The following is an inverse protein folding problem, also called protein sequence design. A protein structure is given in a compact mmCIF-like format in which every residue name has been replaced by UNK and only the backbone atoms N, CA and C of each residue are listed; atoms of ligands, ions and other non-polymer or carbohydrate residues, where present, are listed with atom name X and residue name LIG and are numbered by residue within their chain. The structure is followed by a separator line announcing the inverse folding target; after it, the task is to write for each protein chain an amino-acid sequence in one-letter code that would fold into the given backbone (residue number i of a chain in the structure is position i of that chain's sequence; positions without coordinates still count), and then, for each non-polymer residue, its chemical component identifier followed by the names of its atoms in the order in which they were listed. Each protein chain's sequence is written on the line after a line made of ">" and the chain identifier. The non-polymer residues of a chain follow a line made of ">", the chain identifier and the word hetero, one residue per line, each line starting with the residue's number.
data_IF_502493978454
#
_entry.id   IF_502493978454
#
_cell.length_a   1.000
_cell.length_b   1.000
_cell.length_c   1.000
_cell.angle_alpha   90.00
_cell.angle_beta   90.00
_cell.angle_gamma   90.00
#
_symmetry.space_group_name_H-M   'P 1'
#
loop_
_entity.id
_entity.type
_entity.pdbx_description
1 polymer ?
#
# COMPACT_ATOMS: atom_id res chain seq x y z
N UNK A 1 9.23 44.93 -23.28
CA UNK A 1 8.56 43.70 -22.73
C UNK A 1 7.22 43.84 -21.43
N UNK A 2 7.33 44.03 -20.42
CA UNK A 2 6.20 43.70 -19.79
C UNK A 2 4.62 44.19 -20.32
N UNK A 3 4.93 45.98 -20.91
CA UNK A 3 4.10 46.49 -21.71
C UNK A 3 3.80 45.97 -23.43
N UNK A 4 4.95 45.48 -23.86
CA UNK A 4 4.26 44.82 -24.66
C UNK A 4 3.71 43.25 -24.92
N UNK A 5 3.95 42.63 -24.09
CA UNK A 5 3.21 41.23 -23.81
C UNK A 5 1.39 41.44 -23.51
N UNK A 6 1.72 42.56 -22.92
CA UNK A 6 0.35 43.20 -22.98
C UNK A 6 -0.40 43.32 -23.67
N UNK A 7 -0.42 43.93 -24.59
CA UNK A 7 -1.03 44.84 -25.42
C UNK A 7 -0.56 43.64 -26.94
N UNK A 8 0.35 43.02 -27.10
CA UNK A 8 0.04 41.69 -27.28
C UNK A 8 -1.36 40.37 -27.02
N UNK A 9 -0.95 39.87 -25.64
CA UNK A 9 -2.43 39.79 -25.20
C UNK A 9 -3.38 40.28 -25.58
N UNK A 10 -3.52 41.18 -25.36
CA UNK A 10 -5.11 42.45 -25.48
C UNK A 10 -5.57 42.13 -27.19
N UNK A 11 -4.34 42.25 -27.75
CA UNK A 11 -4.99 41.66 -29.07
C UNK A 11 -5.20 40.33 -29.82
N UNK A 12 -4.50 39.45 -29.02
CA UNK A 12 -4.93 37.97 -28.94
C UNK A 12 -5.87 37.27 -28.25
N UNK A 13 -6.76 38.01 -27.47
CA UNK A 13 -6.94 37.35 -26.32
C UNK A 13 -7.92 36.28 -26.61
N UNK A 14 -8.59 35.83 -27.77
CA UNK A 14 -9.31 34.87 -28.43
C UNK A 14 -7.77 33.72 -28.45
N UNK A 15 -6.83 33.59 -28.82
CA UNK A 15 -5.61 32.86 -28.92
C UNK A 15 -5.34 32.37 -27.21
N UNK A 16 -5.03 33.49 -26.49
CA UNK A 16 -4.57 33.08 -25.04
C UNK A 16 -6.07 32.23 -24.46
N UNK A 17 -7.23 32.74 -24.86
CA UNK A 17 -8.44 31.21 -24.21
C UNK A 17 -8.75 30.62 -24.78
N UNK A 18 -8.13 30.00 -26.07
CA UNK A 18 -7.91 29.00 -26.74
C UNK A 18 -6.97 27.96 -25.83
N UNK A 19 -5.66 28.56 -25.69
CA UNK A 19 -4.89 28.23 -25.42
C UNK A 19 -4.76 27.75 -23.51
N UNK A 20 -5.78 28.50 -22.93
CA UNK A 20 -6.04 28.43 -21.46
C UNK A 20 -7.26 27.25 -21.20
N UNK A 21 -7.63 27.08 -22.51
CA UNK A 21 -9.06 25.71 -22.53
C UNK A 21 -8.58 24.59 -22.49
N UNK A 22 -7.35 24.78 -23.77
CA UNK A 22 -6.87 23.41 -24.18
C UNK A 22 -5.72 22.83 -23.00
N UNK A 23 -4.94 24.09 -22.11
CA UNK A 23 -4.27 23.54 -20.96
C UNK A 23 -5.26 22.76 -19.91
N UNK A 24 -6.37 23.62 -19.41
CA UNK A 24 -7.49 23.04 -18.38
C UNK A 24 -7.29 21.39 -18.79
N UNK A 25 -8.04 21.33 -19.95
CA UNK A 25 -8.42 19.90 -20.75
C UNK A 25 -7.82 19.26 -20.14
N UNK A 26 -6.40 19.79 -20.79
CA UNK A 26 -5.33 18.62 -20.32
C UNK A 26 -4.54 18.30 -19.06
N UNK A 27 -4.56 19.45 -18.35
CA UNK A 27 -4.73 19.06 -16.99
C UNK A 27 -5.46 18.00 -16.22
N UNK A 28 -7.05 18.95 -16.59
CA UNK A 28 -7.94 17.96 -16.23
C UNK A 28 -7.94 16.87 -16.48
N UNK A 29 -7.46 16.22 -17.44
CA UNK A 29 -7.30 15.21 -18.12
C UNK A 29 -6.64 14.30 -17.30
N UNK A 30 -5.42 14.64 -17.43
CA UNK A 30 -4.26 13.97 -16.39
C UNK A 30 -4.27 14.03 -14.90
N UNK A 31 -4.99 15.01 -14.36
CA UNK A 31 -5.48 14.94 -13.14
C UNK A 31 -6.36 13.77 -12.64
N UNK A 32 -7.43 13.69 -13.75
CA UNK A 32 -8.92 12.43 -13.75
C UNK A 32 -7.84 11.26 -14.00
N UNK A 33 -7.04 10.90 -14.91
CA UNK A 33 -6.12 9.50 -15.26
C UNK A 33 -5.33 9.14 -13.87
N UNK A 34 -5.15 10.21 -12.91
CA UNK A 34 -3.87 9.76 -12.14
C UNK A 34 -4.62 9.30 -10.86
N UNK A 35 -6.24 10.28 -10.68
CA UNK A 35 -7.14 10.05 -9.48
C UNK A 35 -7.80 7.98 -9.91
N UNK A 36 -8.05 8.31 -11.12
CA UNK A 36 -8.48 6.51 -11.45
C UNK A 36 -7.33 5.50 -11.06
N UNK A 37 -5.89 5.59 -11.13
CA UNK A 37 -5.15 4.73 -11.20
C UNK A 37 -4.59 4.83 -9.72
N UNK A 38 -4.53 5.80 -8.82
CA UNK A 38 -4.74 6.06 -7.39
C UNK A 38 -5.99 4.86 -6.53
N UNK A 39 -7.60 5.57 -7.57
CA UNK A 39 -8.65 4.24 -6.44
C UNK A 39 -7.98 3.14 -6.91
N UNK A 40 -7.87 2.46 -8.03
CA UNK A 40 -7.39 1.29 -8.30
C UNK A 40 -6.63 0.48 -7.70
N UNK A 41 -5.52 1.51 -7.12
CA UNK A 41 -4.32 0.75 -6.18
C UNK A 41 -4.90 0.57 -4.94
N UNK A 42 -5.96 1.69 -4.67
CA UNK A 42 -6.47 1.78 -2.79
C UNK A 42 -7.23 0.18 -2.94
N UNK A 43 -8.56 0.62 -3.66
CA UNK A 43 -9.03 -0.71 -4.43
C UNK A 43 -8.25 -2.61 -4.00
N UNK A 44 -7.12 -2.43 -4.99
CA UNK A 44 -6.17 -3.51 -4.58
C UNK A 44 -5.95 -3.86 -3.73
N UNK A 45 -5.12 -2.60 -2.64
CA UNK A 45 -4.83 -2.95 -1.25
C UNK A 45 -5.63 -3.66 -0.24
N UNK A 46 -6.70 -2.14 -0.16
CA UNK A 46 -7.86 -2.96 0.29
C UNK A 46 -8.55 -4.50 0.31
N UNK A 47 -8.38 -4.94 -1.10
CA UNK A 47 -8.65 -6.29 -0.91
C UNK A 47 -8.08 -6.85 -0.58
N UNK A 48 -6.21 -7.21 -0.55
CA UNK A 48 -4.89 -7.86 -0.20
C UNK A 48 -5.46 -7.85 1.14
N UNK A 49 -5.51 -6.61 1.74
CA UNK A 49 -5.81 -6.69 3.65
C UNK A 49 -7.16 -7.10 4.00
N UNK A 50 -7.96 -7.20 3.61
CA UNK A 50 -9.04 -7.88 3.65
C UNK A 50 -8.83 -9.49 3.59
N UNK A 51 -8.19 -9.93 2.27
CA UNK A 51 -8.21 -11.03 2.31
C UNK A 51 -6.90 -11.70 3.04
N UNK A 52 -6.44 -11.05 3.50
CA UNK A 52 -4.77 -11.50 4.62
C UNK A 52 -5.81 -11.32 5.90
N UNK A 53 -6.35 -10.24 6.19
CA UNK A 53 -6.97 -10.43 7.83
C UNK A 53 -8.18 -11.79 7.95
N UNK A 54 -9.23 -12.13 6.84
CA UNK A 54 -9.73 -13.20 6.95
C UNK A 54 -8.92 -14.75 6.99
N UNK A 55 -7.72 -14.42 6.32
CA UNK A 55 -6.56 -15.82 6.32
C UNK A 55 -6.34 -16.13 7.59
N UNK A 56 -5.80 -14.78 7.61
CA UNK A 56 -5.19 -14.65 9.47
C UNK A 56 -5.99 -15.10 10.47
N UNK A 57 -7.28 -14.84 10.69
CA UNK A 57 -8.81 -15.13 11.89
C UNK A 57 -8.64 -16.92 11.26
N UNK A 58 -8.63 -17.10 9.97
CA UNK A 58 -9.17 -18.21 9.88
C UNK A 58 -7.66 -19.45 10.37
N UNK A 59 -6.13 -18.97 9.95
CA UNK A 59 -5.15 -19.46 10.39
C UNK A 59 -5.00 -19.16 12.51
N UNK A 60 -5.93 -18.67 12.78
CA UNK A 60 -5.53 -18.16 14.42
C UNK A 60 -6.93 -19.09 14.80
N UNK A 61 -7.63 -19.98 14.28
CA UNK A 61 -8.53 -20.66 14.61
C UNK A 61 -8.00 -21.69 15.19
N UNK A 62 -8.95 -22.39 16.72
CA UNK A 62 -8.33 -23.43 16.93
C UNK A 62 -8.76 -24.85 16.00
N UNK A 63 -6.62 -25.86 16.48
CA UNK A 63 -6.70 -26.81 15.21
C UNK A 63 -7.45 -28.03 15.15
N UNK A 64 -8.51 -28.02 15.79
CA UNK A 64 -9.41 -29.17 15.89
C UNK A 64 -10.90 -28.48 15.21
N UNK A 65 -11.04 -26.79 14.69
CA UNK A 65 -11.87 -26.70 14.04
C UNK A 65 -10.96 -26.40 12.74
N UNK A 66 -10.18 -26.41 12.52
CA UNK A 66 -9.08 -26.58 11.30
C UNK A 66 -9.45 -27.75 10.68
N UNK A 67 -9.04 -29.08 10.98
CA UNK A 67 -9.55 -29.82 10.94
C UNK A 67 -10.84 -30.23 10.19
N UNK A 68 -12.19 -29.81 10.46
CA UNK A 68 -13.02 -30.26 10.34
C UNK A 68 -13.40 -29.36 8.75
N UNK A 69 -13.01 -28.20 8.84
CA UNK A 69 -13.74 -27.31 7.39
C UNK A 69 -12.54 -27.55 6.48
N UNK A 70 -11.37 -27.73 6.52
CA UNK A 70 -10.92 -28.55 5.43
C UNK A 70 -9.19 -28.27 5.43
N UNK A 71 -8.98 -29.27 4.26
CA UNK A 71 -7.32 -29.47 4.72
C UNK A 71 -6.12 -28.88 4.93
N UNK A 72 -5.28 -28.73 6.11
CA UNK A 72 -4.89 -27.75 7.12
C UNK A 72 -3.73 -27.33 6.07
N UNK A 73 -3.27 -28.06 4.92
CA UNK A 73 -2.09 -27.57 3.99
C UNK A 73 -2.79 -25.99 2.96
N UNK A 74 -3.81 -26.64 2.64
CA UNK A 74 -4.37 -25.39 1.79
C UNK A 74 -4.66 -23.77 2.71
N UNK A 75 -4.91 -23.77 3.80
CA UNK A 75 -5.34 -22.74 4.88
C UNK A 75 -3.53 -22.45 5.56
N UNK A 76 -2.94 -23.03 4.79
CA UNK A 76 -1.28 -22.87 5.60
C UNK A 76 -1.05 -21.42 3.95
N UNK A 77 -1.00 -22.48 3.20
CA UNK A 77 -0.61 -21.77 1.83
C UNK A 77 -1.33 -20.94 1.45
N UNK A 78 -2.96 -20.12 1.97
CA UNK A 78 -3.56 -19.21 1.41
C UNK A 78 -3.20 -18.19 2.40
N UNK A 79 -3.25 -18.71 3.99
CA UNK A 79 -2.34 -17.53 4.78
C UNK A 79 -0.69 -17.16 4.26
N UNK A 80 0.21 -17.58 3.58
CA UNK A 80 1.94 -16.84 3.58
C UNK A 80 1.47 -16.32 2.43
N UNK A 81 0.65 -17.08 1.30
CA UNK A 81 0.65 -16.97 0.33
C UNK A 81 -0.27 -14.97 -0.32
N UNK A 82 -1.15 -14.81 1.14
CA UNK A 82 -1.77 -12.77 1.19
C UNK A 82 -0.67 -12.89 2.13
N UNK A 83 -0.05 -13.57 3.37
CA UNK A 83 1.27 -12.82 3.54
C UNK A 83 1.94 -11.65 3.19
N UNK A 84 2.57 -12.69 1.88
CA UNK A 84 3.44 -11.95 1.04
C UNK A 84 3.18 -10.79 0.10
N UNK A 85 1.74 -11.16 -0.30
CA UNK A 85 0.66 -9.67 -0.94
C UNK A 85 0.84 -8.71 -0.14
N UNK A 86 0.63 -8.73 1.48
CA UNK A 86 0.87 -7.69 2.00
C UNK A 86 2.47 -6.96 2.45
N UNK A 87 3.10 -7.51 2.48
CA UNK A 87 4.94 -7.28 2.33
C UNK A 87 4.49 -6.85 1.33
N UNK A 88 4.89 -7.15 0.04
CA UNK A 88 4.75 -6.64 -1.33
C UNK A 88 4.35 -5.23 -1.75
N UNK A 89 2.97 -4.95 -0.99
CA UNK A 89 2.38 -4.03 -1.32
C UNK A 89 1.90 -2.90 -0.46
N UNK A 90 2.42 -3.29 0.88
CA UNK A 90 2.46 -2.60 1.96
C UNK A 90 3.20 -1.28 1.84
N UNK A 91 2.75 -0.44 3.09
CA UNK A 91 3.34 0.49 3.35
C UNK A 91 4.68 -0.02 4.34
N UNK A 92 5.46 1.09 4.73
CA UNK A 92 6.52 0.30 5.92
C UNK A 92 5.82 0.56 7.13
N UNK A 93 4.87 0.87 7.39
CA UNK A 93 3.95 1.04 8.74
C UNK A 93 3.19 -0.37 9.15
N UNK A 94 2.88 -0.52 7.65
CA UNK A 94 2.00 -1.91 7.79
C UNK A 94 2.94 -3.00 7.71
N UNK A 95 3.88 -2.89 7.30
CA UNK A 95 5.05 -3.78 7.49
C UNK A 95 5.91 -4.21 8.90
N UNK A 96 5.80 -3.23 9.32
CA UNK A 96 6.45 -2.88 10.94
C UNK A 96 5.42 -3.47 11.57
N UNK A 97 4.17 -2.95 11.65
CA UNK A 97 3.01 -3.47 12.69
C UNK A 97 2.69 -5.16 12.38
N UNK A 98 2.92 -5.76 10.84
CA UNK A 98 2.37 -6.72 10.39
C UNK A 98 4.08 -7.29 11.46
N UNK A 99 5.38 -6.92 11.22
CA UNK A 99 6.55 -7.93 12.14
C UNK A 99 5.97 -7.79 13.51
N UNK A 100 5.49 -7.10 14.13
CA UNK A 100 5.47 -6.93 15.67
C UNK A 100 4.25 -8.12 15.77
N UNK A 101 2.87 -7.86 14.77
CA UNK A 101 2.09 -9.05 15.16
C UNK A 101 2.37 -10.82 15.24
N UNK A 102 3.61 -10.79 13.76
CA UNK A 102 4.25 -11.99 13.51
C UNK A 102 4.83 -12.71 14.87
N UNK A 103 5.83 -11.63 15.34
CA UNK A 103 7.14 -11.70 16.61
C UNK A 103 6.42 -12.02 17.62
N UNK A 104 5.66 -11.16 18.50
CA UNK A 104 4.95 -11.18 19.88
C UNK A 104 3.47 -12.47 19.51
N UNK A 105 3.15 -12.69 18.39
CA UNK A 105 2.18 -13.16 18.43
C UNK A 105 0.55 -12.29 18.55
N UNK A 106 -0.43 -13.08 17.96
CA UNK A 106 -1.62 -12.26 18.18
C UNK A 106 -2.68 -13.14 19.36
N UNK A 107 -2.93 -13.05 20.72
CA UNK A 107 -3.59 -13.48 21.44
C UNK A 107 -4.74 -12.85 21.80
N UNK A 108 -5.79 -13.06 21.03
CA UNK A 108 -6.85 -12.66 20.76
C UNK A 108 -7.73 -12.37 21.92
N UNK A 109 -7.28 -13.29 23.55
CA UNK A 109 -7.77 -13.53 24.64
C UNK A 109 -7.36 -12.29 25.51
N UNK A 110 -5.86 -11.57 25.24
CA UNK A 110 -5.22 -10.56 25.89
C UNK A 110 -5.77 -9.53 25.27
N UNK A 111 -5.56 -8.43 26.18
CA UNK A 111 -5.87 -6.45 26.00
C UNK A 111 -4.94 -6.22 25.07
N UNK A 112 -3.20 -6.47 25.22
CA UNK A 112 -1.91 -6.09 24.53
C UNK A 112 -2.37 -7.11 22.43
N UNK A 113 -3.04 -8.14 22.81
CA UNK A 113 -2.59 -8.70 21.29
C UNK A 113 -4.40 -8.39 20.84
N UNK A 114 -5.44 -8.08 21.12
CA UNK A 114 -6.53 -7.19 20.54
C UNK A 114 -5.82 -5.58 19.83
N UNK A 115 -4.69 -5.08 20.95
CA UNK A 115 -4.43 -3.63 20.79
C UNK A 115 -3.47 -3.90 19.35
N UNK A 116 -2.66 -4.83 19.27
CA UNK A 116 -1.50 -5.06 18.42
C UNK A 116 -2.27 -5.34 16.58
N UNK A 117 -3.61 -6.16 17.37
CA UNK A 117 -3.67 -6.56 15.76
C UNK A 117 -4.74 -4.89 15.33
N UNK A 118 -5.40 -4.61 16.17
CA UNK A 118 -5.99 -3.11 16.17
C UNK A 118 -4.57 -2.09 15.81
N UNK A 119 -4.29 -2.06 15.68
CA UNK A 119 -2.67 -1.20 14.96
C UNK A 119 -2.39 -1.62 13.97
N UNK A 120 -2.69 -2.83 13.75
CA UNK A 120 -2.03 -3.41 12.03
C UNK A 120 -3.52 -2.89 10.95
N UNK A 121 -4.58 -2.90 11.33
CA UNK A 121 -5.91 -2.89 11.20
C UNK A 121 -5.84 -1.10 10.67
N UNK A 122 -5.66 -0.52 11.58
CA UNK A 122 -5.55 0.78 11.68
C UNK A 122 -4.13 1.80 10.38
N UNK A 123 -3.10 0.73 10.83
CA UNK A 123 -2.17 1.18 9.54
C UNK A 123 -2.31 1.05 8.04
N UNK A 124 -3.25 -0.45 7.75
CA UNK A 124 -3.68 -0.70 6.97
C UNK A 124 -4.76 -0.05 6.25
N UNK A 125 -5.58 0.72 7.23
CA UNK A 125 -6.70 1.70 6.18
C UNK A 125 -5.45 3.23 6.37
N UNK A 126 -5.05 3.48 7.01
CA UNK A 126 -4.50 4.85 6.62
C UNK A 126 -3.28 4.46 5.23
N UNK A 127 -2.77 3.62 5.15
CA UNK A 127 -2.15 3.32 3.95
C UNK A 127 -3.09 3.06 2.65
N UNK A 128 -4.45 2.52 2.44
CA UNK A 128 -5.05 2.54 1.68
C UNK A 128 -5.84 3.77 1.19
N UNK A 129 -6.33 5.17 2.43
CA UNK A 129 -6.76 5.97 2.70
C UNK A 129 -4.89 7.19 1.68
N UNK A 130 -4.09 6.54 1.45
CA UNK A 130 -3.09 7.59 1.42
C UNK A 130 -2.19 7.18 0.06
N UNK A 131 -3.05 6.11 -1.19
CA UNK A 131 -2.31 5.74 -1.95
C UNK A 131 -1.11 6.40 -2.63
N UNK A 132 -0.42 6.13 -2.75
CA UNK A 132 1.08 7.04 -3.38
C UNK A 132 1.20 6.17 -4.72
N UNK A 133 0.97 7.22 -5.39
CA UNK A 133 1.60 6.97 -7.01
C UNK A 133 3.21 6.57 -6.91
N UNK A 134 3.25 5.31 -7.22
CA UNK A 134 4.74 4.55 -7.14
C UNK A 134 4.96 5.48 -8.79
N UNK A 135 6.07 6.35 -8.32
CA UNK A 135 6.14 7.02 -9.74
C UNK A 135 7.95 6.16 -10.38
N UNK A 136 7.47 5.54 -11.45
CA UNK A 136 8.66 5.21 -12.32
C UNK A 136 9.04 3.92 -11.61
N UNK A 137 9.31 2.60 -13.10
CA UNK A 137 9.71 1.42 -13.00
C UNK A 137 10.94 1.62 -12.01
N UNK A 138 11.66 2.67 -12.41
CA UNK A 138 13.15 2.53 -11.57
C UNK A 138 13.33 2.96 -10.24
N UNK A 139 12.64 3.97 -9.79
CA UNK A 139 12.53 4.13 -8.26
C UNK A 139 12.02 2.96 -7.67
N UNK A 140 11.42 2.29 -8.26
CA UNK A 140 10.94 0.97 -7.70
C UNK A 140 12.02 0.10 -7.46
N UNK A 141 12.93 -0.08 -8.41
CA UNK A 141 14.36 -0.69 -8.74
C UNK A 141 15.25 -0.64 -7.56
N UNK A 142 15.32 0.67 -7.32
CA UNK A 142 16.21 1.40 -6.30
C UNK A 142 15.84 1.40 -5.03
N UNK A 143 14.32 1.53 -4.66
CA UNK A 143 13.57 1.51 -3.55
C UNK A 143 13.75 -0.12 -3.21
N UNK A 144 13.24 -0.89 -3.73
CA UNK A 144 13.80 -2.31 -3.29
C UNK A 144 14.69 -2.69 -2.70
N UNK A 145 15.65 -2.89 -3.05
CA UNK A 145 17.50 -2.80 -2.54
C UNK A 145 17.09 -2.35 -1.03
N UNK A 146 16.53 -1.39 -0.94
CA UNK A 146 16.46 -0.57 0.30
C UNK A 146 15.37 -1.08 0.86
N UNK A 147 14.19 -1.31 0.74
CA UNK A 147 13.27 -1.94 1.27
C UNK A 147 13.42 -3.60 1.53
N UNK A 148 14.17 -4.55 0.96
CA UNK A 148 14.63 -5.57 1.31
C UNK A 148 15.68 -5.91 2.30
N UNK A 149 16.79 -5.25 2.66
CA UNK A 149 17.40 -4.92 3.85
C UNK A 149 16.54 -4.25 5.00
N UNK A 150 15.64 -3.54 4.73
CA UNK A 150 14.58 -3.02 5.85
C UNK A 150 13.98 -4.27 6.41
N UNK A 151 13.33 -5.05 5.30
CA UNK A 151 12.35 -6.41 5.56
C UNK A 151 13.02 -7.09 6.25
N UNK A 152 14.15 -7.70 5.60
CA UNK A 152 15.33 -8.53 6.04
C UNK A 152 15.12 -8.25 7.86
N UNK A 153 15.66 -7.15 8.14
CA UNK A 153 15.85 -6.56 9.58
C UNK A 153 15.22 -6.68 10.46
N UNK A 154 13.45 -6.34 9.52
CA UNK A 154 12.44 -6.38 10.23
C UNK A 154 11.75 -7.61 10.94
N UNK A 155 11.46 -8.41 9.71
CA UNK A 155 11.29 -9.63 9.79
C UNK A 155 11.90 -11.00 10.71
N UNK A 156 13.05 -10.64 10.38
CA UNK A 156 14.23 -11.94 10.26
C UNK A 156 15.68 -11.36 11.56
N UNK A 157 15.28 -10.40 11.77
CA UNK A 157 16.42 -9.81 12.67
C UNK A 157 18.09 -10.03 11.80
N UNK A 158 18.29 -9.65 10.67
CA UNK A 158 19.33 -9.72 10.23
C UNK A 158 20.40 -8.76 10.26
N UNK A 159 20.62 -8.43 11.47
CA UNK A 159 21.82 -7.42 11.29
C UNK A 159 23.31 -8.35 10.45
N UNK A 160 23.19 -7.23 9.57
CA UNK A 160 24.36 -7.75 8.72
C UNK A 160 25.82 -7.97 9.17
N UNK A 161 26.05 -8.89 9.75
CA UNK A 161 27.38 -9.18 10.76
C UNK A 161 27.44 -10.63 10.42
N UNK A 162 27.86 -10.76 9.10
CA UNK A 162 29.07 -11.86 8.73
C UNK A 162 28.79 -11.88 7.21
N UNK A 163 29.55 -10.77 6.08
CA UNK A 163 30.79 -11.13 5.44
C UNK A 163 31.57 -9.57 5.13
#
# INVERSE_FOLDING_TARGET
>A
MVKETLTWINSNGWIVSIFTLVLGAYLSTFLTKNKEVLMKIADKKGQYYADYINALLQFNKPIHVRMRENSQGDIDRNYFYLKNLVILYGSNEVIERLAICERDGIHFETKEGRERYLYLIEAMKKDIENPKIIKSWWIRKLAMNKRNEHIANILFDYNGSDE
#
